data_IF_441469663383
#
_entry.id   IF_441469663383
#
_cell.length_a   1.000
_cell.length_b   1.000
_cell.length_c   1.000
_cell.angle_alpha   90.00
_cell.angle_beta   90.00
_cell.angle_gamma   90.00
#
_symmetry.space_group_name_H-M   'P 1'
#
loop_
_entity.id
_entity.type
_entity.pdbx_description
1 polymer ?
#
# COMPACT_ATOMS: atom_id res chain seq x y z
N UNK A 1 19.11 -19.83 -2.78
CA UNK A 1 19.60 -17.75 -2.58
C UNK A 1 18.69 -17.45 -1.79
N UNK A 2 19.11 -16.73 -0.84
CA UNK A 2 18.13 -15.85 -0.07
C UNK A 2 17.80 -14.08 -0.37
N UNK A 3 16.42 -13.73 -0.31
CA UNK A 3 16.12 -12.98 -0.53
C UNK A 3 16.49 -11.31 0.67
N UNK A 4 17.34 -10.76 0.05
CA UNK A 4 17.44 -8.97 0.97
C UNK A 4 16.52 -8.27 0.01
N UNK A 5 16.33 -7.19 1.07
CA UNK A 5 15.48 -6.10 0.96
C UNK A 5 16.82 -4.74 1.18
N UNK A 6 17.01 -4.26 -0.47
CA UNK A 6 17.74 -3.53 -0.70
C UNK A 6 16.94 -1.71 -1.23
N UNK A 7 17.56 -0.97 -1.41
CA UNK A 7 17.55 0.43 -1.57
C UNK A 7 16.43 0.96 -0.49
N UNK A 8 16.90 1.61 0.67
CA UNK A 8 16.17 2.38 1.68
C UNK A 8 16.31 4.02 0.91
N UNK A 9 16.50 4.66 0.09
CA UNK A 9 16.57 5.88 -0.20
C UNK A 9 15.04 6.92 -0.08
N UNK A 10 14.34 5.95 -0.24
CA UNK A 10 12.91 6.84 0.28
C UNK A 10 12.48 6.36 1.66
N UNK A 11 13.22 5.25 2.08
CA UNK A 11 12.70 4.91 3.49
C UNK A 11 12.78 6.56 4.86
N UNK A 12 11.69 6.25 5.68
CA UNK A 12 11.60 7.43 6.23
C UNK A 12 11.74 6.29 7.99
N UNK A 13 12.67 7.61 8.97
CA UNK A 13 12.24 7.00 10.55
C UNK A 13 11.12 7.61 11.27
N UNK A 14 10.19 6.49 11.92
CA UNK A 14 9.38 7.46 12.73
C UNK A 14 10.23 7.68 14.56
N UNK A 15 10.05 8.36 14.63
CA UNK A 15 10.21 8.82 16.76
C UNK A 15 9.70 7.92 17.51
N UNK A 16 8.72 6.87 17.16
CA UNK A 16 8.34 5.82 18.23
C UNK A 16 7.09 6.38 18.39
N UNK A 17 6.71 7.80 18.64
CA UNK A 17 5.79 8.95 19.15
C UNK A 17 4.84 8.50 18.10
N UNK A 18 4.89 8.50 16.73
CA UNK A 18 3.69 8.78 15.77
C UNK A 18 3.84 7.58 15.24
N UNK A 19 2.78 7.24 14.26
CA UNK A 19 2.48 6.17 13.60
C UNK A 19 2.44 6.60 12.12
N UNK A 20 2.08 7.84 12.03
CA UNK A 20 2.17 8.20 10.56
C UNK A 20 2.43 9.40 10.49
N UNK A 21 3.46 9.86 9.26
CA UNK A 21 3.95 11.12 8.79
C UNK A 21 2.90 11.48 7.93
N UNK A 22 2.81 13.14 7.70
CA UNK A 22 2.43 13.43 6.18
C UNK A 22 3.45 14.28 5.40
N UNK A 23 3.11 13.94 4.32
CA UNK A 23 4.28 14.71 2.93
C UNK A 23 3.13 15.15 1.98
N UNK A 24 3.99 16.35 1.52
CA UNK A 24 2.95 17.22 0.17
C UNK A 24 3.62 16.58 -1.20
N UNK A 25 5.35 16.09 -1.04
CA UNK A 25 5.33 15.50 -2.27
C UNK A 25 5.60 14.32 -2.11
N UNK A 26 4.90 12.91 -3.12
CA UNK A 26 4.43 11.60 -3.57
C UNK A 26 6.10 11.53 -4.04
N UNK A 27 6.54 10.46 -3.23
CA UNK A 27 7.53 9.40 -4.28
C UNK A 27 7.23 8.13 -3.91
N UNK A 28 7.27 7.52 -4.89
CA UNK A 28 6.97 5.87 -5.51
C UNK A 28 7.03 5.20 -7.05
N UNK A 29 6.78 4.21 -6.69
CA UNK A 29 6.64 3.41 -7.88
C UNK A 29 4.92 3.21 -8.21
N UNK A 30 4.52 4.08 -9.35
CA UNK A 30 2.91 3.38 -9.73
C UNK A 30 2.59 2.15 -9.61
N UNK A 31 1.61 1.82 -9.05
CA UNK A 31 0.94 0.25 -8.72
C UNK A 31 1.19 -0.23 -7.60
N UNK A 32 2.67 0.27 -6.37
CA UNK A 32 2.51 -0.09 -5.58
C UNK A 32 3.00 0.99 -4.34
N UNK A 33 2.39 2.17 -4.55
CA UNK A 33 1.83 3.14 -3.58
C UNK A 33 0.20 2.77 -3.08
N UNK A 34 0.27 2.88 -1.60
CA UNK A 34 -0.94 2.84 -0.96
C UNK A 34 -1.62 4.21 -1.39
N UNK A 35 -2.96 3.76 -1.19
CA UNK A 35 -4.13 5.00 -1.82
C UNK A 35 -3.60 6.16 -0.54
N UNK A 36 -3.82 5.56 0.69
CA UNK A 36 -3.75 6.93 1.62
C UNK A 36 -2.77 7.89 1.68
N UNK A 37 -1.79 7.20 0.75
CA UNK A 37 -0.34 8.01 0.25
C UNK A 37 -0.93 8.89 -0.80
N UNK A 38 -1.66 8.63 -1.79
CA UNK A 38 -2.02 9.23 -3.13
C UNK A 38 -2.84 10.30 -2.60
N UNK A 39 -4.02 10.23 -1.79
CA UNK A 39 -5.04 10.92 -1.49
C UNK A 39 -4.45 12.07 -0.02
N UNK A 40 -3.71 11.58 0.65
CA UNK A 40 -3.87 12.39 2.47
C UNK A 40 -2.32 12.29 2.59
N UNK A 41 -1.41 11.93 1.39
CA UNK A 41 -0.07 12.25 1.89
C UNK A 41 0.43 11.30 3.09
N UNK A 42 -0.21 10.64 3.55
CA UNK A 42 -0.18 9.68 4.23
C UNK A 42 0.85 8.57 4.30
N UNK A 43 2.03 8.79 5.49
CA UNK A 43 3.17 7.67 5.17
C UNK A 43 2.59 6.98 6.30
N UNK A 44 2.61 5.81 6.46
CA UNK A 44 2.49 4.25 7.84
C UNK A 44 3.30 3.27 7.35
N UNK A 45 3.39 2.55 8.82
CA UNK A 45 3.81 1.18 8.47
C UNK A 45 2.57 0.60 7.67
N UNK A 46 1.25 0.55 7.56
CA UNK A 46 0.14 0.52 6.55
C UNK A 46 0.43 0.53 4.98
N UNK A 47 0.38 1.35 4.29
CA UNK A 47 1.25 1.67 3.41
C UNK A 47 2.50 0.59 2.87
N UNK A 48 3.60 0.74 3.58
CA UNK A 48 4.30 -0.56 3.57
C UNK A 48 3.84 -2.31 3.29
N UNK A 49 2.54 -2.55 4.02
CA UNK A 49 1.73 -3.45 4.13
C UNK A 49 1.02 -3.47 2.77
N UNK A 50 0.79 -2.20 2.67
CA UNK A 50 -0.01 -2.82 1.02
C UNK A 50 0.99 -3.19 -0.06
N UNK A 51 2.25 -2.07 -0.18
CA UNK A 51 2.90 -2.35 -1.33
C UNK A 51 3.82 -3.70 -0.67
N UNK A 52 3.80 -4.21 -0.19
CA UNK A 52 4.25 -5.92 0.02
C UNK A 52 2.79 -6.97 -0.61
N UNK A 53 2.10 -6.30 -0.01
CA UNK A 53 0.53 -7.20 -0.56
C UNK A 53 0.68 -7.43 -2.49
N UNK A 54 1.24 -6.34 -2.65
CA UNK A 54 1.17 -6.21 -4.40
C UNK A 54 2.03 -7.37 -4.79
N UNK A 55 3.65 -7.07 -4.02
CA UNK A 55 4.76 -8.09 -4.40
C UNK A 55 4.49 -9.34 -4.54
N UNK A 56 3.60 -9.66 -3.03
CA UNK A 56 3.33 -10.98 -3.15
C UNK A 56 2.70 -11.31 -3.76
N UNK A 57 1.60 -11.08 -4.42
CA UNK A 57 0.79 -10.94 -5.52
C UNK A 57 0.93 -11.84 -6.64
N UNK A 58 2.30 -10.34 -7.46
CA UNK A 58 2.75 -10.50 -8.49
C UNK A 58 3.65 -11.74 -7.92
N UNK A 59 4.49 -12.53 -7.07
CA UNK A 59 5.12 -13.25 -6.72
C UNK A 59 4.40 -14.70 -6.70
N UNK A 60 3.31 -14.69 -6.78
CA UNK A 60 2.05 -15.86 -6.33
C UNK A 60 1.97 -16.42 -8.25
N UNK A 61 1.33 -14.94 -8.64
CA UNK A 61 0.68 -15.30 -9.99
C UNK A 61 1.67 -15.37 -10.92
N UNK A 62 3.06 -15.18 -10.64
CA UNK A 62 4.40 -15.05 -11.69
C UNK A 62 4.70 -13.49 -12.40
N UNK A 63 5.59 -13.02 -12.49
CA UNK A 63 6.23 -11.86 -13.05
C UNK A 63 5.35 -11.20 -14.39
N UNK A 64 4.73 -12.24 -15.08
CA UNK A 64 4.74 -11.74 -16.57
C UNK A 64 3.32 -11.68 -16.44
N UNK A 65 2.50 -12.24 -15.55
CA UNK A 65 0.90 -12.07 -15.67
C UNK A 65 0.79 -10.36 -15.74
N UNK A 66 -0.01 -9.92 -16.47
CA UNK A 66 -0.82 -8.49 -16.94
C UNK A 66 -1.78 -8.81 -15.77
N UNK A 67 -1.50 -8.17 -14.50
CA UNK A 67 -2.77 -7.95 -13.89
C UNK A 67 -3.76 -7.31 -14.14
N UNK A 68 -4.94 -8.15 -14.72
CA UNK A 68 -6.06 -7.66 -15.62
C UNK A 68 -6.46 -7.16 -14.39
N UNK A 69 -7.66 -5.77 -14.95
CA UNK A 69 -8.49 -5.03 -14.55
C UNK A 69 -9.16 -5.80 -13.36
N UNK A 70 -9.50 -6.74 -13.50
CA UNK A 70 -10.51 -7.50 -12.35
C UNK A 70 -9.78 -8.29 -11.29
N UNK A 71 -8.52 -8.97 -11.75
CA UNK A 71 -7.89 -9.47 -10.70
C UNK A 71 -7.66 -8.35 -9.89
N UNK A 72 -7.03 -7.15 -10.43
CA UNK A 72 -6.44 -5.89 -9.96
C UNK A 72 -7.28 -5.26 -8.91
N UNK A 73 -8.32 -4.97 -9.52
CA UNK A 73 -9.81 -4.90 -8.62
C UNK A 73 -10.21 -5.63 -7.30
N UNK A 74 -9.88 -6.81 -7.28
CA UNK A 74 -10.40 -8.06 -6.34
C UNK A 74 -9.06 -8.09 -5.39
N UNK A 75 -8.21 -7.65 -6.16
CA UNK A 75 -6.65 -7.98 -5.35
C UNK A 75 -6.70 -6.33 -4.13
N UNK A 76 -6.69 -5.26 -5.33
CA UNK A 76 -6.51 -4.07 -4.41
C UNK A 76 -7.82 -4.37 -3.11
N UNK A 77 -9.11 -4.72 -3.33
CA UNK A 77 -10.14 -4.73 -2.13
C UNK A 77 -9.38 -6.06 -1.39
N UNK A 78 -8.31 -6.92 -1.41
CA UNK A 78 -8.03 -7.59 -0.75
C UNK A 78 -6.83 -7.07 0.23
N UNK A 79 -6.11 -6.52 -0.12
CA UNK A 79 -5.13 -5.66 0.35
C UNK A 79 -5.73 -4.39 1.36
N UNK A 80 -6.58 -3.55 0.47
CA UNK A 80 -6.87 -2.21 1.08
C UNK A 80 -7.59 -3.09 1.91
N UNK A 81 -8.35 -4.13 2.14
CA UNK A 81 -9.71 -4.36 3.28
C UNK A 81 -8.79 -5.39 4.42
N UNK A 82 -7.98 -5.81 4.17
CA UNK A 82 -7.01 -6.21 5.42
C UNK A 82 -5.80 -5.24 5.97
N UNK A 83 -5.80 -4.04 5.18
CA UNK A 83 -5.22 -3.42 5.94
C UNK A 83 -6.05 -2.49 6.63
N UNK A 84 -7.54 -2.75 6.38
CA UNK A 84 -8.26 -1.65 7.26
C UNK A 84 -8.95 -2.19 8.14
N UNK A 85 -8.94 -4.07 8.77
CA UNK A 85 -9.29 -5.05 9.01
C UNK A 85 -8.13 -5.20 10.50
N UNK A 86 -7.35 -4.34 10.48
CA UNK A 86 -6.68 -3.52 12.17
C UNK A 86 -7.55 -3.26 12.47
N UNK A 87 -8.45 -3.63 13.55
CA UNK A 87 -9.47 -2.60 14.20
C UNK A 87 -8.83 -2.23 15.51
N UNK A 88 -8.38 -1.34 15.66
CA UNK A 88 -8.10 -0.16 16.87
C UNK A 88 -8.60 0.63 16.43
N UNK A 89 -9.79 1.26 17.02
CA UNK A 89 -10.60 2.82 17.04
C UNK A 89 -11.26 2.72 15.67
N UNK A 90 -12.55 3.52 15.35
CA UNK A 90 -13.00 4.61 14.86
C UNK A 90 -13.65 4.51 13.39
N UNK A 91 -14.76 4.04 13.23
CA UNK A 91 -15.53 4.81 11.81
C UNK A 91 -15.15 6.04 11.15
N UNK A 92 -15.26 4.87 9.50
CA UNK A 92 -16.58 6.12 8.96
C UNK A 92 -16.30 5.49 7.16
N UNK A 93 -17.04 4.68 6.42
CA UNK A 93 -17.84 4.32 5.44
C UNK A 93 -17.23 5.16 4.67
N UNK A 94 -16.00 4.02 3.92
CA UNK A 94 -14.95 4.28 2.88
C UNK A 94 -16.50 4.40 1.14
N UNK A 95 -16.86 5.57 0.44
CA UNK A 95 -17.31 5.70 -0.65
C UNK A 95 -16.11 5.88 -1.58
N UNK A 96 -15.46 4.45 -2.15
CA UNK A 96 -14.29 4.45 -3.41
C UNK A 96 -15.60 5.03 -4.64
N UNK A 97 -15.05 6.16 -4.92
CA UNK A 97 -15.85 6.09 -6.16
C UNK A 97 -14.29 5.98 -7.57
N UNK A 98 -14.76 5.50 -8.51
CA UNK A 98 -13.90 4.71 -9.79
C UNK A 98 -13.12 6.19 -9.85
N UNK A 99 -11.66 6.21 -10.38
CA UNK A 99 -11.38 7.12 -10.64
C UNK A 99 -11.40 6.44 -12.21
N UNK A 100 -12.08 7.55 -12.89
CA UNK A 100 -11.96 8.16 -14.40
C UNK A 100 -10.50 9.07 -14.55
#
# INVERSE_FOLDING_TARGET
MEPKITDFGLSRSFDGRKSTILTINIFGTMGYIAPELLEKGQISPKSDIYSLGIIVTKLILGSNEIITENVRRNLIFIVAFSCNMLPSLGKSTFFCHPYR
#
